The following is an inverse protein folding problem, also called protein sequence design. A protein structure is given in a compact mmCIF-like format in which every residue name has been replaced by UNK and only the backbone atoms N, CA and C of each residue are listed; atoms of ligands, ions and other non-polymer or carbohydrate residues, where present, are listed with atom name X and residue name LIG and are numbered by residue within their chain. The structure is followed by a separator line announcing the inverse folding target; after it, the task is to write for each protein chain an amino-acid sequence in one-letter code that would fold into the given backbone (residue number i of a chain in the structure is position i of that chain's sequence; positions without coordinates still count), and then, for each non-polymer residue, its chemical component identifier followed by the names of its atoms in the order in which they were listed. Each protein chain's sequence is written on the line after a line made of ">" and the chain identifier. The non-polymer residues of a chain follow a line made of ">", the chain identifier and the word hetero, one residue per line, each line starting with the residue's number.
data_IF_078971852832
#
_entry.id   IF_078971852832
#
_cell.length_a   1.000
_cell.length_b   1.000
_cell.length_c   1.000
_cell.angle_alpha   90.00
_cell.angle_beta   90.00
_cell.angle_gamma   90.00
#
_symmetry.space_group_name_H-M   'P 1'
#
loop_
_entity.id
_entity.type
_entity.pdbx_description
1 polymer ?
#
# COMPACT_ATOMS: atom_id res chain seq x y z
N UNK A 1 3.12 21.14 3.35
CA UNK A 1 2.27 22.25 4.10
C UNK A 1 1.25 22.61 3.17
N UNK A 2 1.08 22.81 2.01
CA UNK A 2 -0.23 23.51 1.67
C UNK A 2 -1.73 22.79 1.49
N UNK A 3 -1.17 21.19 1.62
CA UNK A 3 -3.01 20.34 2.00
C UNK A 3 -2.78 20.22 2.88
N UNK A 4 -2.26 20.18 4.35
CA UNK A 4 -2.26 20.43 6.02
C UNK A 4 -3.15 21.73 6.50
N UNK A 5 -2.55 22.81 5.27
CA UNK A 5 -2.89 24.49 5.93
C UNK A 5 -4.46 24.41 5.39
N UNK A 6 -5.03 23.36 4.34
CA UNK A 6 -6.44 23.36 3.85
C UNK A 6 -6.97 22.54 5.04
N UNK A 7 -6.54 21.74 5.86
CA UNK A 7 -7.36 21.29 6.99
C UNK A 7 -7.39 19.78 6.21
N UNK A 8 -7.18 19.36 5.13
CA UNK A 8 -6.94 18.16 4.33
C UNK A 8 -5.93 16.98 4.78
N UNK A 9 -6.52 15.92 5.17
CA UNK A 9 -5.81 14.79 5.58
C UNK A 9 -4.61 14.60 4.56
N UNK A 10 -3.32 14.15 4.75
CA UNK A 10 -2.57 13.50 3.56
C UNK A 10 -2.54 12.20 3.30
N UNK A 11 -1.92 11.48 2.14
CA UNK A 11 -1.98 10.56 1.78
C UNK A 11 -0.70 10.73 0.66
N UNK A 12 0.41 9.72 1.72
CA UNK A 12 1.38 10.26 0.60
C UNK A 12 2.34 8.82 0.79
N UNK A 13 2.85 8.41 -0.02
CA UNK A 13 3.96 7.25 0.22
C UNK A 13 4.76 7.05 -1.58
N UNK A 14 4.93 5.43 -1.62
CA UNK A 14 5.61 5.41 -3.55
C UNK A 14 5.67 4.36 -4.13
N UNK A 15 6.53 4.03 -4.75
CA UNK A 15 6.34 2.76 -5.62
C UNK A 15 7.82 1.99 -5.73
N UNK A 16 7.78 0.54 -5.52
CA UNK A 16 9.07 -0.36 -5.05
C UNK A 16 9.13 -0.99 -6.40
N UNK A 17 9.90 -1.12 -6.82
CA UNK A 17 10.59 -2.03 -7.80
C UNK A 17 10.61 -1.67 -9.43
N UNK A 18 11.16 -0.03 -9.01
CA UNK A 18 11.14 0.78 -10.62
C UNK A 18 12.70 0.87 -10.89
N UNK A 19 13.62 -0.11 -10.36
CA UNK A 19 15.03 -0.56 -11.00
C UNK A 19 15.72 0.50 -9.57
N UNK A 20 15.12 1.20 -8.51
CA UNK A 20 15.51 1.55 -7.27
C UNK A 20 16.06 1.18 -6.71
N UNK A 21 17.41 1.63 -5.53
CA UNK A 21 19.10 0.75 -4.96
C UNK A 21 17.51 0.50 -3.67
N UNK A 22 18.12 -0.49 -2.27
CA UNK A 22 17.85 -0.16 -1.18
C UNK A 22 17.46 1.24 -0.45
N UNK A 23 19.06 1.73 -0.90
CA UNK A 23 19.04 2.98 -0.24
C UNK A 23 18.52 4.03 -0.60
N UNK A 24 17.67 4.09 -2.17
CA UNK A 24 16.62 4.91 -2.43
C UNK A 24 15.71 4.69 -1.43
N UNK A 25 15.31 3.62 -1.72
CA UNK A 25 13.59 3.13 -0.71
C UNK A 25 14.02 3.53 0.77
N UNK A 26 15.14 3.28 1.40
CA UNK A 26 15.47 3.65 2.40
C UNK A 26 14.76 5.39 2.47
N UNK A 27 15.68 6.10 1.85
CA UNK A 27 15.33 7.50 1.61
C UNK A 27 13.83 7.94 1.31
N UNK A 28 12.98 7.63 0.59
CA UNK A 28 11.61 7.37 0.78
C UNK A 28 11.02 7.49 2.07
N UNK A 29 11.36 6.36 2.69
CA UNK A 29 10.74 6.09 4.31
C UNK A 29 11.38 6.98 4.73
N UNK A 30 12.07 7.89 4.93
CA UNK A 30 12.97 8.62 5.84
C UNK A 30 12.16 9.86 5.09
N UNK A 31 12.22 9.93 4.31
CA UNK A 31 11.59 11.68 3.71
C UNK A 31 9.93 11.31 4.59
N UNK A 32 9.18 10.18 4.49
CA UNK A 32 8.16 10.25 5.01
C UNK A 32 7.62 10.14 6.31
N UNK A 33 9.07 9.95 7.36
CA UNK A 33 9.09 9.53 8.35
C UNK A 33 9.47 10.96 9.26
N UNK A 34 10.23 11.76 8.57
CA UNK A 34 10.88 13.37 8.50
C UNK A 34 9.44 14.51 8.41
N UNK A 35 8.42 14.19 7.95
CA UNK A 35 7.50 14.98 8.07
C UNK A 35 6.52 15.28 9.50
N UNK A 36 6.33 16.66 9.52
CA UNK A 36 5.51 16.49 11.21
C UNK A 36 4.04 17.07 10.83
N UNK A 37 3.23 16.68 11.61
CA UNK A 37 2.92 15.39 11.48
C UNK A 37 3.16 14.20 10.43
N UNK A 38 3.32 13.13 10.20
CA UNK A 38 3.42 11.83 9.51
C UNK A 38 2.17 12.05 8.33
N UNK A 39 2.31 11.44 7.63
CA UNK A 39 1.07 11.37 6.53
C UNK A 39 0.25 10.22 7.25
N UNK A 40 -1.11 10.79 7.21
CA UNK A 40 -1.99 10.32 7.38
C UNK A 40 -2.19 8.61 6.92
N UNK A 41 -2.13 8.57 5.76
CA UNK A 41 -2.11 7.49 5.25
C UNK A 41 -0.76 7.03 4.11
N UNK A 42 -0.34 6.31 4.25
CA UNK A 42 1.00 5.74 3.38
C UNK A 42 1.06 4.96 2.31
N UNK A 43 0.71 5.04 1.03
CA UNK A 43 0.18 3.77 0.35
C UNK A 43 1.81 3.26 -0.26
N UNK A 44 2.00 1.73 0.09
CA UNK A 44 3.14 1.43 -0.91
C UNK A 44 2.87 0.93 -1.60
N UNK A 45 2.54 0.47 -3.04
CA UNK A 45 2.42 0.20 -3.98
C UNK A 45 3.90 -0.91 -4.40
N UNK A 46 3.86 -1.76 -5.15
CA UNK A 46 4.79 -2.68 -6.02
C UNK A 46 4.49 -2.02 -7.81
N UNK A 47 5.62 -1.98 -8.39
CA UNK A 47 5.46 -1.57 -9.82
C UNK A 47 4.46 -2.36 -10.28
N UNK A 48 3.70 -1.51 -10.82
CA UNK A 48 2.85 -2.35 -12.10
C UNK A 48 3.81 -2.33 -13.56
N UNK A 49 4.08 -3.72 -14.02
CA UNK A 49 4.88 -3.49 -15.44
C UNK A 49 3.33 -3.14 -16.57
N UNK A 50 3.85 -1.66 -17.22
CA UNK A 50 2.64 -2.09 -18.39
C UNK A 50 3.14 -1.73 -19.83
N UNK A 51 2.80 -2.63 -20.85
CA UNK A 51 3.14 -2.66 -22.02
C UNK A 51 3.51 -1.32 -22.51
N UNK A 52 4.00 -0.65 -23.30
CA UNK A 52 4.33 0.94 -23.70
C UNK A 52 5.16 1.37 -23.08
N UNK A 53 5.70 1.37 -21.65
CA UNK A 53 5.88 2.22 -20.25
C UNK A 53 7.41 2.00 -20.63
N UNK A 54 8.33 2.71 -20.35
CA UNK A 54 10.18 2.80 -20.23
C UNK A 54 10.21 1.53 -19.00
N UNK A 55 9.65 1.21 -18.16
CA UNK A 55 9.55 -0.19 -17.04
C UNK A 55 8.79 -0.97 -17.12
N UNK A 56 8.05 -1.14 -18.26
CA UNK A 56 7.76 -2.48 -18.78
C UNK A 56 8.36 -3.77 -18.47
N UNK A 57 9.79 -3.77 -18.61
CA UNK A 57 10.68 -4.99 -18.90
C UNK A 57 11.30 -5.37 -17.69
N UNK A 58 11.30 -3.99 -16.18
CA UNK A 58 11.58 -4.26 -15.40
C UNK A 58 11.59 -5.29 -14.60
N UNK A 59 12.59 -5.68 -13.97
CA UNK A 59 12.78 -6.99 -12.56
C UNK A 59 11.97 -7.16 -11.93
N UNK A 60 10.71 -8.28 -11.70
CA UNK A 60 10.32 -8.10 -10.61
C UNK A 60 10.69 -8.31 -9.01
N UNK A 61 9.64 -7.43 -7.98
CA UNK A 61 10.52 -7.18 -7.42
C UNK A 61 10.38 -8.72 -6.07
N UNK A 62 11.58 -8.82 -5.51
CA UNK A 62 11.81 -10.33 -4.27
C UNK A 62 10.15 -9.95 -3.19
N UNK A 63 10.17 -10.89 -2.81
CA UNK A 63 8.38 -10.31 -1.90
C UNK A 63 8.91 -9.89 -0.52
N UNK A 64 9.94 -10.74 -0.30
CA UNK A 64 10.69 -10.30 1.13
C UNK A 64 10.90 -8.90 1.43
N UNK A 65 11.55 -8.25 0.09
CA UNK A 65 12.34 -7.31 0.30
C UNK A 65 10.94 -6.10 0.13
N UNK A 66 9.59 -6.45 -1.23
CA UNK A 66 8.50 -5.45 -0.71
C UNK A 66 7.98 -5.79 1.25
N UNK A 67 7.57 -6.79 1.42
CA UNK A 67 6.95 -6.94 3.03
C UNK A 67 8.36 -6.27 3.68
N UNK A 68 9.23 -6.28 3.65
CA UNK A 68 10.32 -5.29 4.70
C UNK A 68 9.86 -4.10 3.97
N UNK A 69 9.69 -3.30 3.41
CA UNK A 69 9.78 -2.38 3.64
C UNK A 69 7.80 -1.66 3.39
N UNK A 70 7.02 -2.49 3.81
CA UNK A 70 5.91 -2.54 4.43
C UNK A 70 5.91 -2.49 6.12
N UNK A 71 6.84 -3.30 6.46
CA UNK A 71 7.84 -3.59 8.15
C UNK A 71 7.90 -2.51 8.27
N UNK A 72 9.30 -1.86 7.37
CA UNK A 72 9.47 -0.29 8.18
C UNK A 72 8.65 0.72 7.88
N UNK A 73 7.82 0.73 6.93
CA UNK A 73 7.29 1.73 7.05
C UNK A 73 5.86 2.08 8.38
N UNK A 74 5.68 0.59 8.66
CA UNK A 74 4.92 0.65 10.05
C UNK A 74 5.76 0.88 11.17
N UNK A 75 6.52 0.56 11.38
CA UNK A 75 7.73 0.80 12.37
C UNK A 75 8.30 2.22 12.77
N UNK A 76 8.30 2.96 11.32
CA UNK A 76 9.02 4.35 11.42
C UNK A 76 7.58 5.20 11.55
N UNK A 77 6.49 4.84 11.38
CA UNK A 77 5.01 5.47 11.17
C UNK A 77 3.70 5.00 11.25
N UNK A 78 3.84 4.72 12.94
CA UNK A 78 3.46 3.50 13.88
C UNK A 78 1.58 3.89 14.19
N UNK A 79 1.18 5.54 13.67
CA UNK A 79 0.06 6.09 14.12
C UNK A 79 -0.45 6.35 12.63
N UNK A 80 0.22 5.87 11.77
CA UNK A 80 -0.31 5.97 10.23
C UNK A 80 -0.82 4.91 9.54
N UNK A 81 -1.69 4.57 8.70
CA UNK A 81 -2.67 4.17 7.79
C UNK A 81 -1.57 3.34 6.71
N UNK A 82 -0.59 2.14 6.95
CA UNK A 82 0.23 1.67 5.79
C UNK A 82 -0.44 0.84 4.63
N UNK A 83 -0.75 1.42 3.74
CA UNK A 83 -1.72 0.87 2.76
C UNK A 83 -1.01 -0.03 1.67
N UNK A 84 -1.41 -1.19 1.50
CA UNK A 84 -1.25 -2.41 0.25
C UNK A 84 -2.02 -2.02 -0.92
N UNK A 85 -1.02 -1.61 -1.83
CA UNK A 85 -1.92 -0.87 -2.78
C UNK A 85 -1.58 -0.92 -3.85
N UNK A 86 -1.28 -0.59 -5.22
CA UNK A 86 -1.03 -1.54 -6.24
C UNK A 86 0.00 -2.74 -6.87
N UNK A 87 -0.45 -3.48 -7.28
CA UNK A 87 0.45 -4.45 -7.49
C UNK A 87 -0.29 -6.01 -6.76
N UNK A 88 -1.38 -5.65 -6.00
CA UNK A 88 -1.93 -7.10 -5.23
C UNK A 88 -2.37 -8.00 -6.23
N UNK A 89 -2.55 -8.11 -7.54
CA UNK A 89 -2.52 -9.18 -8.31
C UNK A 89 -2.11 -9.91 -8.75
N UNK A 90 -0.24 -9.24 -8.15
CA UNK A 90 0.73 -10.31 -8.80
C UNK A 90 1.15 -11.03 -7.27
N UNK A 91 0.59 -10.63 -5.97
CA UNK A 91 0.82 -11.64 -4.66
C UNK A 91 -0.07 -12.22 -4.89
N UNK A 92 0.64 -13.56 -4.34
CA UNK A 92 -0.21 -14.85 -3.71
C UNK A 92 -0.85 -14.36 -2.22
N UNK A 93 -2.03 -15.15 -1.66
CA UNK A 93 -3.04 -14.83 -0.91
C UNK A 93 -1.62 -14.88 0.76
N UNK A 94 -0.18 -15.37 0.54
CA UNK A 94 0.47 -15.94 1.56
C UNK A 94 1.11 -14.52 1.46
N UNK A 95 1.66 -14.33 0.47
CA UNK A 95 2.23 -13.00 0.11
C UNK A 95 1.60 -11.52 0.89
N UNK A 96 -0.10 -11.61 0.85
CA UNK A 96 -0.69 -10.17 1.29
C UNK A 96 -0.74 -10.34 2.49
N UNK A 97 -1.14 -11.55 2.94
CA UNK A 97 -0.97 -12.31 4.38
C UNK A 97 0.44 -11.86 5.44
N UNK A 98 1.63 -11.70 4.69
CA UNK A 98 2.97 -11.23 5.00
C UNK A 98 2.85 -10.00 5.03
N UNK A 99 2.39 -9.32 4.26
CA UNK A 99 1.97 -7.70 4.23
C UNK A 99 0.72 -7.35 5.54
N UNK A 100 -0.44 -7.93 5.64
CA UNK A 100 -0.71 -7.33 6.46
C UNK A 100 -0.43 -7.69 8.10
N UNK A 101 0.65 -8.82 8.16
CA UNK A 101 1.06 -9.38 9.30
C UNK A 101 2.54 -8.17 9.41
N UNK A 102 2.94 -7.92 8.42
CA UNK A 102 4.18 -6.75 8.88
C UNK A 102 3.44 -5.28 8.83
N UNK A 103 2.14 -4.91 8.52
CA UNK A 103 1.67 -4.00 9.41
C UNK A 103 0.70 -2.92 8.44
N UNK A 104 0.72 -3.84 7.17
CA UNK A 104 -0.20 -2.93 5.92
C UNK A 104 -1.70 -3.41 6.59
N UNK A 105 -2.69 -2.54 6.81
CA UNK A 105 -3.79 -1.91 7.07
C UNK A 105 -4.68 -1.47 6.89
N UNK A 106 -4.63 -1.20 5.52
CA UNK A 106 -5.32 -0.48 4.53
C UNK A 106 -5.10 -0.90 3.09
N UNK A 107 -6.04 -0.91 2.15
CA UNK A 107 -6.23 -1.71 0.97
C UNK A 107 -7.03 -0.73 -0.22
N UNK A 108 -6.67 -1.03 -1.55
CA UNK A 108 -7.95 -0.61 -2.25
C UNK A 108 -9.02 -1.86 -2.74
N UNK A 109 -10.26 -1.80 -2.55
CA UNK A 109 -11.37 -2.84 -2.17
C UNK A 109 -12.06 -2.47 -3.98
N UNK A 110 -12.34 -3.68 -5.27
CA UNK A 110 -12.77 -2.85 -6.25
C UNK A 110 -11.93 -3.83 -7.63
N UNK A 111 -12.68 -3.97 -8.57
CA UNK A 111 -12.01 -4.76 -9.79
C UNK A 111 -11.07 -4.46 -10.29
N UNK A 112 -11.06 -2.73 -10.19
CA UNK A 112 -10.15 -1.90 -10.74
C UNK A 112 -9.47 -0.50 -9.95
N UNK A 113 -8.10 -0.36 -10.42
CA UNK A 113 -7.11 1.04 -9.87
C UNK A 113 -7.75 2.07 -10.84
N UNK A 114 -6.88 2.65 -10.81
CA UNK A 114 -6.83 4.22 -11.80
C UNK A 114 -6.97 3.55 -13.34
N UNK A 115 -6.07 2.49 -13.81
CA UNK A 115 -5.79 1.80 -14.71
C UNK A 115 -5.99 0.58 -15.15
N UNK A 116 -5.61 0.07 -13.58
CA UNK A 116 -5.17 -1.74 -13.98
C UNK A 116 -6.00 -2.34 -13.45
N UNK A 117 -5.87 -3.54 -13.47
CA UNK A 117 -6.99 -4.64 -12.86
C UNK A 117 -6.25 -4.48 -10.94
N UNK A 118 -7.34 -5.07 -10.56
CA UNK A 118 -7.43 -5.15 -8.92
C UNK A 118 -7.98 -6.42 -8.43
N UNK A 119 -7.54 -6.92 -7.11
CA UNK A 119 -8.76 -8.28 -6.56
C UNK A 119 -9.90 -8.16 -6.88
N UNK A 120 -10.72 -9.01 -7.03
CA UNK A 120 -11.87 -8.90 -7.14
C UNK A 120 -12.68 -8.45 -5.55
N UNK A 121 -13.43 -7.72 -4.89
CA UNK A 121 -13.97 -7.43 -4.16
C UNK A 121 -14.13 -8.86 -2.93
N UNK A 122 -14.56 -9.63 -3.90
CA UNK A 122 -14.57 -11.34 -3.01
C UNK A 122 -13.69 -12.08 -3.03
N UNK A 123 -13.05 -11.47 -3.75
CA UNK A 123 -11.40 -11.87 -3.41
C UNK A 123 -10.94 -11.61 -2.06
N UNK A 124 -10.93 -10.22 -2.21
CA UNK A 124 -10.51 -9.44 -1.20
C UNK A 124 -11.07 -9.77 0.52
N UNK A 125 -12.50 -10.07 0.60
CA UNK A 125 -13.71 -10.32 1.69
C UNK A 125 -12.91 -11.86 2.53
N UNK A 126 -13.02 -12.81 1.27
CA UNK A 126 -12.28 -14.32 1.23
C UNK A 126 -11.24 -14.29 1.84
N UNK A 127 -10.19 -13.83 1.82
CA UNK A 127 -9.05 -13.44 2.43
C UNK A 127 -8.72 -13.03 3.50
N UNK A 128 -9.11 -11.08 4.11
CA UNK A 128 -9.61 -11.01 5.02
C UNK A 128 -10.41 -11.90 6.19
N UNK A 129 -11.07 -12.72 5.71
CA UNK A 129 -12.51 -13.70 6.80
C UNK A 129 -10.94 -14.90 6.80
N UNK A 130 -10.28 -15.59 6.07
CA UNK A 130 -9.31 -16.45 6.57
C UNK A 130 -8.26 -15.95 7.45
N UNK A 131 -7.81 -14.83 7.05
CA UNK A 131 -7.04 -13.88 8.34
C UNK A 131 -7.49 -13.90 9.62
N UNK A 132 -8.93 -13.80 9.46
CA UNK A 132 -9.97 -13.63 10.68
C UNK A 132 -9.74 -11.85 10.85
N UNK A 133 -9.47 -10.93 9.93
CA UNK A 133 -9.57 -9.80 9.88
C UNK A 133 -10.98 -9.19 9.46
N UNK A 134 -11.01 -7.60 10.14
CA UNK A 134 -12.48 -7.17 9.65
C UNK A 134 -11.91 -5.89 9.05
N UNK A 135 -13.13 -5.82 8.24
CA UNK A 135 -13.08 -4.19 7.31
C UNK A 135 -13.66 -3.34 8.58
N UNK A 136 -13.25 -2.14 8.62
CA UNK A 136 -13.40 -1.41 9.28
C UNK A 136 -14.75 -0.69 8.84
N UNK A 137 -15.56 -0.95 10.43
CA UNK A 137 -17.18 -0.69 9.96
C UNK A 137 -17.06 0.77 10.63
N UNK A 138 -17.02 2.30 10.38
CA UNK A 138 -17.49 3.02 11.14
C UNK A 138 -19.10 3.37 10.68
N UNK A 139 -19.74 3.49 12.01
CA UNK A 139 -21.03 3.61 11.81
C UNK A 139 -21.65 5.18 11.30
N UNK A 140 -20.68 6.08 10.86
CA UNK A 140 -20.71 6.96 10.25
C UNK A 140 -19.88 6.51 8.77
N UNK A 141 -20.13 6.39 8.00
CA UNK A 141 -19.82 5.82 6.19
C UNK A 141 -20.69 4.45 6.05
N UNK A 142 -21.26 4.44 6.97
CA UNK A 142 -22.25 3.36 6.03
C UNK A 142 -23.54 3.46 4.99
N UNK A 143 -22.66 3.89 3.88
CA UNK A 143 -23.46 3.87 2.34
C UNK A 143 -24.41 3.44 2.70
N UNK A 144 -25.56 4.63 2.59
CA UNK A 144 -27.23 4.26 2.68
C UNK A 144 -27.36 2.73 1.14
N UNK A 145 -27.85 2.00 1.23
CA UNK A 145 -28.29 0.85 0.44
C UNK A 145 -29.55 1.90 -0.30
#
# INVERSE_FOLDING_TARGET
>A
ANVRKAGVTVCSGGIIGMGETPQDRYGLLQQLAAQNPHPESVPINQLVRVEGTPLENEKPLDVFDFVRMIATARILMPASYVRLSAGRMELTDEAQALCFLAGANSIFMGEKLLTTPNPESDRDRNLLDKLGMKLFSDAKYQTVN
#
